data_IF_970652100735
#
_entry.id   IF_970652100735
#
_cell.length_a   1.000
_cell.length_b   1.000
_cell.length_c   1.000
_cell.angle_alpha   90.00
_cell.angle_beta   90.00
_cell.angle_gamma   90.00
#
_symmetry.space_group_name_H-M   'P 1'
#
loop_
_entity.id
_entity.type
_entity.pdbx_description
1 polymer ?
#
# COMPACT_ATOMS: atom_id res chain seq x y z
N UNK A 1 -8.96 -11.01 -3.16
CA UNK A 1 -9.28 -11.77 -4.48
C UNK A 1 -10.33 -11.86 -5.74
N UNK A 2 -9.61 -11.41 -6.80
CA UNK A 2 -10.57 -10.95 -7.66
C UNK A 2 -11.34 -12.43 -8.83
N UNK A 3 -12.66 -12.26 -9.13
CA UNK A 3 -13.09 -12.98 -9.46
C UNK A 3 -13.84 -12.61 -10.86
N UNK A 4 -14.01 -13.32 -11.64
CA UNK A 4 -14.35 -13.06 -12.86
C UNK A 4 -15.75 -13.91 -13.24
N UNK A 5 -16.13 -14.66 -13.06
CA UNK A 5 -17.52 -15.45 -12.91
C UNK A 5 -18.14 -15.71 -12.05
N UNK A 6 -17.92 -16.53 -10.88
CA UNK A 6 -18.46 -17.13 -10.11
C UNK A 6 -17.61 -17.76 -8.97
N UNK A 7 -17.84 -17.47 -7.75
CA UNK A 7 -17.66 -17.77 -6.74
C UNK A 7 -18.59 -18.58 -5.60
N UNK A 8 -18.38 -20.24 -5.32
CA UNK A 8 -19.11 -20.81 -4.40
C UNK A 8 -18.01 -21.57 -3.53
N UNK A 9 -18.22 -21.80 -2.30
CA UNK A 9 -17.78 -22.31 -1.29
C UNK A 9 -18.43 -22.71 -0.30
N UNK A 10 -18.45 -24.14 -0.07
CA UNK A 10 -19.12 -25.11 1.05
C UNK A 10 -17.84 -25.53 2.14
N UNK A 11 -16.34 -25.15 1.49
CA UNK A 11 -15.69 -25.22 2.96
C UNK A 11 -15.58 -23.85 3.87
N UNK A 12 -14.84 -24.05 5.13
CA UNK A 12 -14.82 -23.90 5.91
C UNK A 12 -13.54 -22.66 5.58
N UNK A 13 -14.14 -21.13 5.47
CA UNK A 13 -13.18 -19.86 5.68
C UNK A 13 -13.04 -19.23 6.75
N UNK A 14 -12.16 -19.15 7.22
CA UNK A 14 -12.06 -18.41 8.37
C UNK A 14 -10.68 -17.70 8.41
N UNK A 15 -10.94 -16.59 9.03
CA UNK A 15 -10.16 -15.36 8.62
C UNK A 15 -9.52 -15.18 10.33
N UNK A 16 -8.63 -15.73 11.08
CA UNK A 16 -8.62 -16.00 12.65
C UNK A 16 -7.87 -14.55 13.45
N UNK A 17 -6.88 -13.81 12.48
CA UNK A 17 -6.74 -12.61 12.50
C UNK A 17 -7.06 -11.36 12.53
N UNK A 18 -6.78 -10.19 13.28
CA UNK A 18 -7.55 -8.62 12.96
C UNK A 18 -6.73 -8.39 11.53
N UNK A 19 -5.30 -8.71 11.22
CA UNK A 19 -4.88 -8.51 10.05
C UNK A 19 -5.50 -9.10 9.00
N UNK A 20 -6.28 -9.96 9.07
CA UNK A 20 -6.74 -11.15 7.99
C UNK A 20 -7.62 -9.98 6.69
N UNK A 21 -7.21 -9.23 6.03
CA UNK A 21 -8.63 -8.36 5.38
C UNK A 21 -8.83 -8.90 4.56
N UNK A 22 -9.41 -10.17 4.04
CA UNK A 22 -9.87 -10.72 2.87
C UNK A 22 -11.04 -9.70 2.14
N UNK A 23 -10.53 -9.24 1.25
CA UNK A 23 -11.23 -8.62 0.11
C UNK A 23 -11.25 -9.40 -1.80
N UNK A 24 -12.94 -9.50 -1.30
CA UNK A 24 -13.31 -10.24 -2.20
C UNK A 24 -14.32 -8.98 -3.61
N UNK A 25 -13.42 -9.44 -4.90
CA UNK A 25 -13.92 -8.57 -5.95
C UNK A 25 -14.63 -9.05 -6.94
N UNK A 26 -15.92 -9.41 -6.87
CA UNK A 26 -16.36 -10.04 -7.55
C UNK A 26 -17.25 -8.93 -8.77
N UNK A 27 -17.00 -9.42 -10.07
CA UNK A 27 -18.15 -8.65 -11.23
C UNK A 27 -18.06 -10.26 -12.36
N UNK A 28 -19.30 -9.73 -12.78
CA UNK A 28 -19.91 -10.61 -13.38
C UNK A 28 -19.40 -10.32 -15.57
N UNK A 29 -18.71 -11.07 -15.88
CA UNK A 29 -18.57 -10.93 -17.13
C UNK A 29 -19.05 -11.73 -18.14
N UNK A 30 -20.48 -11.06 -18.67
CA UNK A 30 -21.27 -11.75 -19.80
C UNK A 30 -20.94 -11.77 -21.60
N UNK A 31 -20.74 -12.61 -21.83
CA UNK A 31 -20.12 -12.96 -23.25
C UNK A 31 -20.34 -11.50 -24.24
N UNK A 32 -19.50 -11.01 -24.61
CA UNK A 32 -19.46 -9.92 -25.95
C UNK A 32 -20.80 -9.99 -25.95
N UNK A 33 -21.79 -9.13 -26.22
CA UNK A 33 -22.93 -9.28 -27.00
C UNK A 33 -24.23 -8.99 -26.06
N UNK A 34 -24.18 -9.48 -24.78
CA UNK A 34 -25.24 -9.55 -23.40
C UNK A 34 -24.52 -8.72 -22.97
N UNK A 35 -25.44 -7.20 -22.52
CA UNK A 35 -25.90 -6.69 -21.55
C UNK A 35 -26.21 -6.76 -20.90
N UNK A 36 -25.71 -7.12 -19.56
CA UNK A 36 -25.76 -7.00 -18.07
C UNK A 36 -27.33 -7.43 -17.34
N UNK A 37 -27.20 -8.95 -17.36
CA UNK A 37 -28.64 -9.29 -15.82
C UNK A 37 -27.67 -10.13 -14.55
N UNK A 38 -27.54 -9.13 -14.04
CA UNK A 38 -27.22 -9.52 -12.55
C UNK A 38 -27.07 -8.34 -11.84
N UNK A 39 -28.21 -7.32 -10.69
CA UNK A 39 -29.23 -7.31 -10.66
C UNK A 39 -30.67 -6.51 -11.14
N UNK A 40 -31.70 -6.87 -11.22
CA UNK A 40 -32.86 -6.62 -10.96
C UNK A 40 -33.46 -7.83 -10.26
N UNK A 41 -34.39 -7.50 -9.22
CA UNK A 41 -35.58 -6.35 -9.54
C UNK A 41 -36.41 -6.96 -7.83
N UNK A 42 -36.50 -5.44 -7.40
CA UNK A 42 -37.94 -5.54 -6.66
C UNK A 42 -39.01 -4.39 -6.96
N UNK A 43 -39.98 -5.03 -7.41
CA UNK A 43 -41.11 -4.09 -7.17
C UNK A 43 -42.65 -5.17 -6.23
N UNK A 44 -43.24 -4.83 -5.70
CA UNK A 44 -43.70 -5.39 -4.36
C UNK A 44 -45.45 -5.08 -4.37
N UNK A 45 -46.12 -5.64 -5.46
CA UNK A 45 -47.32 -5.99 -5.07
C UNK A 45 -48.02 -7.31 -5.86
N UNK A 46 -48.08 -7.99 -5.24
CA UNK A 46 -49.13 -9.21 -6.03
C UNK A 46 -50.60 -8.58 -6.02
N UNK A 47 -50.16 -8.71 -7.97
CA UNK A 47 -51.46 -8.10 -8.68
C UNK A 47 -52.66 -8.81 -8.46
N UNK A 48 -52.77 -9.90 -7.55
CA UNK A 48 -53.83 -10.82 -7.38
C UNK A 48 -54.19 -10.58 -5.69
N UNK A 49 -52.67 -10.27 -4.91
CA UNK A 49 -53.67 -10.08 -3.21
C UNK A 49 -52.73 -9.02 -2.65
N UNK A 50 -53.25 -7.48 -2.78
CA UNK A 50 -52.55 -6.35 -2.59
C UNK A 50 -52.05 -6.44 -0.67
N UNK A 51 -52.81 -7.74 -0.37
CA UNK A 51 -52.26 -7.30 1.75
C UNK A 51 -51.47 -8.36 1.69
N UNK A 52 -50.50 -9.25 0.80
CA UNK A 52 -49.91 -10.74 1.34
C UNK A 52 -48.38 -9.83 1.28
N UNK A 53 -47.66 -9.54 2.39
CA UNK A 53 -46.75 -9.56 2.52
C UNK A 53 -45.55 -10.53 1.96
N UNK A 54 -44.99 -10.67 0.56
CA UNK A 54 -44.17 -11.32 0.34
C UNK A 54 -42.52 -11.19 0.61
N UNK A 55 -41.55 -11.94 0.98
CA UNK A 55 -40.22 -11.44 1.02
C UNK A 55 -39.78 -10.86 -0.44
N UNK A 56 -38.94 -10.17 -0.84
CA UNK A 56 -38.46 -9.82 -2.40
C UNK A 56 -37.85 -11.01 -2.72
N UNK A 57 -38.25 -11.29 -3.98
CA UNK A 57 -37.33 -12.51 -5.12
C UNK A 57 -35.93 -11.89 -4.68
N UNK A 58 -34.80 -13.01 -4.45
CA UNK A 58 -33.30 -12.72 -4.90
C UNK A 58 -33.22 -13.48 -6.02
N UNK A 59 -32.32 -12.94 -7.05
CA UNK A 59 -31.49 -13.59 -7.98
C UNK A 59 -30.91 -14.34 -7.32
N UNK A 60 -31.00 -15.90 -8.05
CA UNK A 60 -30.56 -17.39 -7.51
C UNK A 60 -29.13 -17.66 -8.47
N UNK A 61 -28.52 -17.02 -9.38
CA UNK A 61 -27.25 -16.81 -9.89
C UNK A 61 -25.97 -16.11 -9.25
N UNK A 62 -25.67 -16.24 -7.71
CA UNK A 62 -25.11 -15.42 -7.55
C UNK A 62 -23.51 -15.68 -8.10
N UNK A 63 -22.94 -14.53 -8.09
CA UNK A 63 -21.46 -13.82 -8.23
C UNK A 63 -20.76 -14.87 -6.94
N UNK A 64 -21.41 -14.35 -5.98
CA UNK A 64 -20.47 -15.13 -4.52
C UNK A 64 -21.56 -15.57 -3.42
N UNK A 65 -20.98 -17.02 -3.39
CA UNK A 65 -22.24 -17.74 -2.64
C UNK A 65 -21.19 -18.60 -1.69
N UNK A 66 -21.53 -18.33 -0.48
CA UNK A 66 -20.53 -18.82 0.40
C UNK A 66 -21.47 -19.28 1.50
N UNK A 67 -21.30 -20.91 1.35
CA UNK A 67 -22.28 -21.56 1.87
C UNK A 67 -21.73 -22.83 3.17
N UNK A 68 -21.40 -22.18 4.49
CA UNK A 68 -20.34 -22.29 5.20
C UNK A 68 -20.66 -21.93 6.81
N UNK A 69 -19.71 -22.58 7.60
CA UNK A 69 -19.58 -22.43 8.94
C UNK A 69 -18.39 -21.52 9.65
N UNK A 70 -18.37 -20.43 9.00
CA UNK A 70 -17.04 -19.96 9.24
C UNK A 70 -17.14 -18.69 9.32
N UNK A 71 -15.60 -17.97 10.27
CA UNK A 71 -15.54 -16.57 9.90
C UNK A 71 -14.80 -15.60 9.22
N UNK A 72 -15.64 -14.68 8.56
CA UNK A 72 -14.94 -14.15 7.34
C UNK A 72 -14.89 -12.66 7.96
N UNK A 73 -13.73 -12.12 8.19
CA UNK A 73 -13.25 -10.96 8.39
C UNK A 73 -12.86 -9.84 7.28
N UNK A 74 -13.33 -8.89 6.59
CA UNK A 74 -12.92 -8.46 5.47
C UNK A 74 -13.96 -7.68 4.54
N UNK A 75 -13.73 -7.74 2.94
CA UNK A 75 -15.31 -6.92 2.53
C UNK A 75 -15.38 -7.47 1.13
N UNK A 76 -16.21 -7.37 0.71
CA UNK A 76 -17.30 -8.21 -0.33
C UNK A 76 -18.10 -7.17 -1.45
N UNK A 77 -16.71 -6.92 -2.13
CA UNK A 77 -17.60 -6.01 -3.18
C UNK A 77 -17.76 -6.50 -4.67
N UNK A 78 -19.35 -6.64 -4.63
CA UNK A 78 -19.73 -7.39 -5.75
C UNK A 78 -20.73 -6.57 -6.97
N UNK A 79 -20.40 -6.84 -8.02
CA UNK A 79 -21.19 -5.90 -9.48
C UNK A 79 -22.36 -6.97 -9.29
N UNK A 80 -22.49 -8.27 -9.24
CA UNK A 80 -23.30 -9.31 -8.97
C UNK A 80 -24.23 -9.58 -7.43
N UNK A 81 -24.99 -10.60 -7.40
CA UNK A 81 -25.81 -10.82 -6.26
C UNK A 81 -25.07 -12.05 -5.22
N UNK A 82 -25.23 -11.44 -4.14
CA UNK A 82 -24.30 -12.27 -2.81
C UNK A 82 -25.30 -13.00 -1.65
N UNK A 83 -24.71 -14.74 -2.14
CA UNK A 83 -25.55 -15.18 -1.03
C UNK A 83 -24.44 -15.71 0.12
N UNK A 84 -25.04 -15.34 1.11
CA UNK A 84 -24.15 -16.37 2.46
C UNK A 84 -25.24 -16.68 3.34
N UNK A 85 -25.20 -18.33 3.59
CA UNK A 85 -25.31 -19.29 4.15
C UNK A 85 -24.97 -20.29 5.30
N UNK A 86 -25.54 -20.91 5.68
CA UNK A 86 -25.10 -21.50 6.74
C UNK A 86 -24.99 -20.78 8.23
N UNK A 87 -23.93 -20.98 9.02
CA UNK A 87 -23.52 -20.05 9.63
C UNK A 87 -22.39 -19.36 9.70
N UNK A 88 -22.22 -18.47 8.62
CA UNK A 88 -20.95 -17.70 7.95
C UNK A 88 -21.28 -16.34 8.16
N UNK A 89 -20.54 -16.33 9.37
CA UNK A 89 -20.13 -15.23 9.99
C UNK A 89 -19.29 -13.88 9.52
N UNK A 90 -19.97 -12.80 8.74
CA UNK A 90 -19.17 -11.93 8.26
C UNK A 90 -19.09 -10.79 8.90
N UNK A 91 -17.48 -10.30 9.24
CA UNK A 91 -17.07 -9.09 9.96
C UNK A 91 -16.57 -8.03 8.97
N UNK A 92 -17.35 -6.98 9.24
CA UNK A 92 -16.82 -6.32 7.95
C UNK A 92 -17.58 -5.28 7.33
N UNK A 93 -17.90 -5.50 5.84
CA UNK A 93 -18.74 -4.68 4.91
C UNK A 93 -19.09 -5.69 3.80
N UNK A 94 -20.40 -6.00 3.06
CA UNK A 94 -20.65 -6.14 2.01
C UNK A 94 -21.70 -4.82 1.05
N UNK A 95 -20.68 -5.08 -0.19
CA UNK A 95 -21.82 -4.26 -1.28
C UNK A 95 -22.14 -5.22 -2.50
N UNK A 96 -23.21 -5.00 -2.62
CA UNK A 96 -23.55 -5.86 -3.74
C UNK A 96 -24.70 -5.76 -3.84
N UNK A 97 -25.49 -5.47 -5.46
CA UNK A 97 -26.25 -5.36 -5.90
C UNK A 97 -27.61 -6.03 -5.60
N UNK A 98 -27.87 -6.91 -4.69
CA UNK A 98 -28.61 -8.14 -3.97
C UNK A 98 -27.76 -8.58 -2.74
N UNK A 99 -28.35 -9.01 -2.02
CA UNK A 99 -27.29 -10.25 -0.41
C UNK A 99 -28.47 -10.90 -0.20
N UNK A 100 -28.79 -11.88 -0.20
CA UNK A 100 -28.86 -13.11 0.20
C UNK A 100 -28.39 -13.44 1.48
N UNK A 101 -29.15 -13.40 2.78
CA UNK A 101 -28.90 -14.07 4.17
C UNK A 101 -29.79 -15.30 4.42
N UNK A 102 -29.32 -16.60 4.70
CA UNK A 102 -29.84 -17.69 4.80
C UNK A 102 -29.66 -18.19 5.82
N UNK A 103 -30.18 -18.85 6.77
CA UNK A 103 -30.37 -19.68 8.06
C UNK A 103 -29.52 -19.01 9.22
N UNK A 104 -28.57 -18.96 9.65
CA UNK A 104 -27.67 -18.29 10.48
C UNK A 104 -27.04 -17.07 10.02
N UNK A 105 -26.45 -16.93 8.93
CA UNK A 105 -25.82 -16.26 8.11
C UNK A 105 -25.72 -15.11 8.94
N UNK A 106 -25.11 -14.19 8.86
CA UNK A 106 -25.28 -12.81 9.50
C UNK A 106 -23.60 -12.08 8.98
N UNK A 107 -23.95 -10.33 8.49
CA UNK A 107 -22.99 -9.50 8.58
C UNK A 107 -22.79 -8.52 9.99
N UNK A 108 -21.92 -8.82 10.43
CA UNK A 108 -21.71 -8.00 11.29
C UNK A 108 -21.02 -6.63 10.93
N UNK A 109 -21.77 -5.49 10.76
CA UNK A 109 -21.46 -4.56 10.32
C UNK A 109 -19.76 -4.14 11.08
N UNK A 110 -18.74 -3.98 10.83
CA UNK A 110 -17.75 -3.48 11.31
C UNK A 110 -17.35 -2.77 9.97
N UNK A 111 -17.61 -1.52 9.76
CA UNK A 111 -17.20 -0.18 9.30
C UNK A 111 -16.55 0.62 9.66
N UNK A 112 -15.82 -0.13 10.11
CA UNK A 112 -14.56 1.10 11.02
C UNK A 112 -13.56 1.18 9.45
N UNK A 113 -13.23 2.21 9.10
CA UNK A 113 -12.18 2.29 8.30
C UNK A 113 -11.25 1.37 8.61
N UNK A 114 -11.08 0.56 7.37
CA UNK A 114 -9.71 -0.22 7.63
C UNK A 114 -8.78 0.72 7.35
N UNK A 115 -8.27 1.27 8.62
CA UNK A 115 -7.01 2.91 8.08
C UNK A 115 -6.45 1.91 7.56
N UNK A 116 -6.09 2.39 6.50
CA UNK A 116 -4.91 2.14 5.12
C UNK A 116 -3.49 2.51 5.74
N UNK A 117 -2.83 1.16 6.25
CA UNK A 117 -1.78 1.40 7.38
C UNK A 117 -0.99 2.67 6.57
N UNK A 118 -1.01 3.73 7.27
CA UNK A 118 -0.74 4.77 7.38
C UNK A 118 1.18 4.88 7.59
N UNK A 119 1.44 5.39 6.29
CA UNK A 119 3.00 5.17 6.58
C UNK A 119 3.77 6.64 6.23
N UNK A 120 4.84 7.28 7.23
CA UNK A 120 5.57 8.01 7.10
C UNK A 120 7.17 7.74 6.56
N UNK A 121 8.02 8.41 6.39
CA UNK A 121 9.13 9.03 5.97
C UNK A 121 9.81 9.20 6.58
N UNK A 122 10.94 9.46 7.15
CA UNK A 122 12.15 10.07 7.73
C UNK A 122 13.46 9.94 7.13
N UNK A 123 14.60 10.75 6.79
CA UNK A 123 15.69 10.39 6.07
C UNK A 123 16.60 11.62 7.31
N UNK A 124 17.29 11.42 7.98
CA UNK A 124 18.14 10.85 8.75
C UNK A 124 19.84 11.66 8.68
N UNK A 125 20.17 12.50 8.47
CA UNK A 125 21.90 12.54 8.40
C UNK A 125 22.62 11.97 9.59
N UNK A 126 23.57 11.39 9.37
CA UNK A 126 24.12 10.42 10.53
C UNK A 126 25.23 12.05 11.06
N UNK A 127 25.55 13.22 9.99
CA UNK A 127 26.47 14.27 10.83
C UNK A 127 25.81 15.34 9.97
N UNK A 128 26.12 16.57 10.36
CA UNK A 128 25.88 17.67 9.44
C UNK A 128 26.73 18.19 8.29
N UNK A 129 28.06 17.73 8.79
CA UNK A 129 28.82 17.92 7.37
C UNK A 129 30.00 16.37 7.33
N UNK A 130 30.34 16.55 6.11
CA UNK A 130 31.45 15.59 5.43
C UNK A 130 32.66 15.77 4.43
N UNK A 131 33.52 15.30 4.16
CA UNK A 131 34.58 15.97 3.76
C UNK A 131 34.25 15.41 2.33
N UNK A 132 34.53 16.54 1.27
CA UNK A 132 34.74 15.89 -0.12
C UNK A 132 35.11 14.74 -0.27
N UNK A 133 34.82 13.68 -1.17
CA UNK A 133 34.82 12.16 -1.55
C UNK A 133 34.72 11.32 -0.44
N UNK A 134 34.57 11.75 0.80
CA UNK A 134 33.96 11.35 1.94
C UNK A 134 32.62 10.67 1.76
N UNK A 135 32.40 9.27 2.11
CA UNK A 135 31.08 8.50 2.32
C UNK A 135 30.27 9.31 3.15
N UNK A 136 29.22 10.57 3.05
CA UNK A 136 28.50 10.01 4.44
C UNK A 136 26.83 9.62 4.74
N UNK A 137 27.20 8.79 5.70
CA UNK A 137 26.26 7.88 6.13
C UNK A 137 24.57 8.55 5.74
N UNK A 138 23.46 7.88 5.02
CA UNK A 138 22.22 8.26 4.87
C UNK A 138 21.31 7.03 5.47
N UNK A 139 20.70 7.35 6.21
CA UNK A 139 19.50 6.83 6.79
C UNK A 139 17.76 7.14 6.78
N UNK A 140 17.21 5.71 6.19
CA UNK A 140 15.72 6.04 5.35
C UNK A 140 15.03 5.13 6.05
N UNK A 141 14.06 5.86 7.37
CA UNK A 141 13.27 5.13 8.17
C UNK A 141 11.88 4.95 7.39
N UNK A 142 11.38 4.09 7.14
CA UNK A 142 9.23 4.29 6.92
C UNK A 142 9.17 3.98 8.56
N UNK A 143 7.99 4.86 8.67
CA UNK A 143 7.63 5.08 9.77
C UNK A 143 6.10 4.45 9.84
N UNK A 144 5.30 4.29 11.45
CA UNK A 144 3.64 3.94 11.39
C UNK A 144 3.40 5.66 12.18
N UNK A 145 1.98 5.42 11.85
CA UNK A 145 1.05 6.74 12.72
C UNK A 145 1.97 6.78 14.24
N UNK A 146 2.51 6.34 15.03
CA UNK A 146 2.79 6.58 16.29
C UNK A 146 4.11 6.73 16.33
N UNK A 147 5.12 6.56 14.58
CA UNK A 147 6.38 7.41 15.21
C UNK A 147 7.54 6.23 15.52
N UNK A 148 6.72 4.88 14.73
CA UNK A 148 7.80 3.75 15.27
C UNK A 148 8.08 3.12 13.70
N UNK A 149 9.06 2.18 13.97
CA UNK A 149 9.82 1.57 12.14
C UNK A 149 8.95 1.00 11.64
N UNK A 150 8.19 0.83 11.02
CA UNK A 150 6.92 0.43 10.11
C UNK A 150 7.35 -1.23 9.30
N UNK A 151 7.88 -2.15 10.39
CA UNK A 151 8.71 -2.98 10.01
C UNK A 151 8.46 -3.81 8.81
N UNK A 152 6.59 -3.97 8.80
CA UNK A 152 5.74 -4.23 7.80
C UNK A 152 5.76 -4.13 6.60
N UNK A 153 6.55 -2.63 6.54
CA UNK A 153 6.01 -1.80 5.15
C UNK A 153 6.89 -2.52 3.95
N UNK A 154 6.49 -3.26 2.81
CA UNK A 154 6.48 -4.10 1.82
C UNK A 154 7.23 -2.87 0.42
N UNK A 155 6.79 -1.69 0.65
CA UNK A 155 7.32 -1.10 -0.70
C UNK A 155 8.54 -0.16 -0.95
N UNK A 156 9.11 0.29 -1.84
CA UNK A 156 10.21 0.78 -2.53
C UNK A 156 10.12 2.34 -1.86
N UNK A 157 11.29 2.64 -1.93
CA UNK A 157 11.54 3.97 -1.63
C UNK A 157 12.37 4.44 -2.55
N UNK A 158 12.00 5.96 -3.26
CA UNK A 158 12.76 6.34 -3.93
C UNK A 158 13.10 7.96 -3.50
N UNK A 159 14.82 8.02 -4.37
CA UNK A 159 15.31 8.83 -3.81
C UNK A 159 16.16 9.76 -4.71
N UNK A 160 15.92 10.86 -4.76
CA UNK A 160 16.10 11.77 -5.60
C UNK A 160 16.97 12.94 -4.97
N UNK A 161 17.81 13.82 -5.62
CA UNK A 161 18.70 15.04 -5.06
C UNK A 161 18.22 16.31 -5.68
N UNK A 162 18.86 17.44 -5.18
CA UNK A 162 18.69 19.19 -5.96
C UNK A 162 19.86 18.82 -6.95
N UNK A 163 20.55 18.00 -6.99
CA UNK A 163 21.83 18.09 -8.10
C UNK A 163 21.26 17.85 -9.65
N UNK A 164 21.71 18.83 -10.50
CA UNK A 164 21.12 18.75 -12.00
C UNK A 164 22.67 18.46 -13.02
N UNK A 165 23.82 18.22 -12.14
CA UNK A 165 24.63 17.74 -12.81
C UNK A 165 24.94 16.56 -12.42
N UNK A 166 25.41 15.48 -13.48
CA UNK A 166 25.60 14.06 -13.35
C UNK A 166 27.14 14.40 -12.87
N UNK A 167 27.75 13.18 -12.09
CA UNK A 167 29.23 12.55 -11.93
C UNK A 167 29.24 13.52 -10.97
N UNK A 168 29.17 14.18 -10.21
CA UNK A 168 29.01 15.05 -8.62
C UNK A 168 29.12 14.17 -7.68
N UNK A 169 27.65 13.63 -7.45
CA UNK A 169 27.72 12.40 -6.30
C UNK A 169 27.14 11.19 -6.79
N UNK A 170 27.37 10.27 -5.75
CA UNK A 170 26.75 8.90 -6.30
C UNK A 170 26.60 8.17 -4.51
N UNK A 171 25.38 7.22 -4.82
CA UNK A 171 25.10 6.53 -3.91
C UNK A 171 25.49 5.32 -4.02
N UNK A 172 26.12 5.15 -2.61
CA UNK A 172 26.64 3.49 -2.51
C UNK A 172 25.67 2.43 -1.83
N UNK A 173 25.99 1.61 -1.40
CA UNK A 173 25.22 0.64 -0.51
C UNK A 173 26.67 0.13 0.00
N UNK A 174 27.51 0.21 0.47
CA UNK A 174 28.55 0.13 1.35
C UNK A 174 29.61 1.31 1.81
N UNK A 175 29.55 1.49 3.28
CA UNK A 175 30.72 2.36 3.68
C UNK A 175 31.76 2.83 2.98
N UNK A 176 32.50 1.84 2.62
CA UNK A 176 33.74 1.79 1.68
C UNK A 176 33.36 0.37 0.90
N UNK A 177 34.47 0.94 -0.37
CA UNK A 177 34.46 -0.13 -1.63
C UNK A 177 33.15 -0.08 -2.30
N UNK A 178 32.88 -1.76 -3.13
CA UNK A 178 31.69 -1.63 -3.43
C UNK A 178 30.98 -0.70 -4.87
N UNK A 179 30.16 -1.19 -5.40
CA UNK A 179 29.87 -0.53 -6.89
C UNK A 179 29.08 0.54 -6.21
N UNK A 180 28.98 1.50 -7.03
CA UNK A 180 27.99 2.70 -7.07
C UNK A 180 26.25 2.21 -7.73
N UNK A 181 25.20 2.71 -6.90
CA UNK A 181 24.19 2.30 -7.73
C UNK A 181 23.46 3.28 -8.11
N UNK A 182 24.58 4.15 -7.97
CA UNK A 182 23.98 5.44 -9.27
C UNK A 182 24.39 6.77 -8.79
N UNK A 183 24.12 7.48 -9.92
CA UNK A 183 24.34 9.00 -9.79
C UNK A 183 23.25 9.49 -9.40
N UNK A 184 23.61 10.26 -8.01
CA UNK A 184 22.82 11.34 -7.61
C UNK A 184 21.53 12.05 -8.50
N UNK A 185 21.76 12.77 -9.32
CA UNK A 185 21.24 13.48 -10.69
C UNK A 185 20.04 12.87 -10.46
N UNK A 186 20.04 11.33 -10.97
CA UNK A 186 18.82 10.53 -11.22
C UNK A 186 18.36 9.87 -9.86
N UNK A 187 16.89 9.62 -9.90
CA UNK A 187 16.22 9.01 -8.76
C UNK A 187 16.29 7.26 -8.78
N UNK A 188 17.10 7.18 -7.94
CA UNK A 188 17.38 5.78 -7.30
C UNK A 188 16.19 5.22 -6.32
N UNK A 189 16.24 3.72 -6.97
CA UNK A 189 14.86 3.22 -5.96
C UNK A 189 15.71 2.09 -5.08
N UNK A 190 15.66 2.23 -4.00
CA UNK A 190 15.96 1.08 -2.81
C UNK A 190 14.58 0.47 -2.22
N UNK A 191 15.24 -1.05 -1.84
CA UNK A 191 13.50 -1.43 -0.96
C UNK A 191 14.39 -1.58 0.67
N UNK A 192 13.92 -1.12 1.37
CA UNK A 192 14.22 -1.13 2.86
C UNK A 192 13.94 -2.47 3.18
N UNK A 193 14.89 -2.76 4.51
CA UNK A 193 14.94 -3.90 4.92
C UNK A 193 14.51 -4.12 6.43
N UNK A 194 12.93 -4.53 6.71
CA UNK A 194 11.92 -4.47 8.02
C UNK A 194 12.24 -2.71 8.39
N UNK A 195 11.35 -1.87 7.45
CA UNK A 195 11.02 -0.22 7.50
C UNK A 195 12.36 0.37 7.00
N UNK A 196 13.77 0.17 7.11
CA UNK A 196 14.97 1.24 6.89
C UNK A 196 15.62 0.69 5.87
N UNK A 197 16.53 1.83 5.14
CA UNK A 197 17.42 1.29 4.60
C UNK A 197 18.78 2.55 4.78
N UNK A 198 19.73 2.32 4.95
CA UNK A 198 21.26 2.38 4.89
C UNK A 198 21.95 2.66 3.47
N UNK A 199 22.18 3.68 3.37
CA UNK A 199 22.96 4.05 2.27
C UNK A 199 23.99 5.08 2.21
N UNK A 200 24.99 5.30 1.58
CA UNK A 200 26.37 6.10 1.32
C UNK A 200 26.55 6.92 0.65
N UNK A 201 26.19 8.66 0.53
CA UNK A 201 25.97 9.61 -0.29
C UNK A 201 27.83 10.17 -0.13
N UNK A 202 28.68 10.07 -1.52
CA UNK A 202 30.04 10.56 -1.98
C UNK A 202 29.37 11.32 -2.77
N UNK A 203 29.82 12.54 -2.64
CA UNK A 203 30.38 13.87 -2.94
C UNK A 203 31.27 14.35 -3.50
N UNK A 204 31.87 14.56 -5.20
CA UNK A 204 32.97 15.68 -5.31
C UNK A 204 32.60 17.26 -5.13
N UNK A 205 30.94 17.58 -5.00
CA UNK A 205 30.41 18.61 -5.16
C UNK A 205 30.52 19.13 -3.54
N UNK A 206 31.08 20.59 -3.70
CA UNK A 206 31.26 20.78 -2.47
C UNK A 206 30.06 22.10 -1.85
N UNK A 207 29.22 22.25 -0.88
CA UNK A 207 28.44 22.66 -0.41
C UNK A 207 26.81 21.36 0.13
N UNK A 208 25.73 22.22 -0.17
CA UNK A 208 24.78 21.50 0.32
C UNK A 208 23.77 20.61 -0.69
N UNK A 209 23.83 19.52 -0.41
CA UNK A 209 23.20 18.61 -1.31
C UNK A 209 21.65 18.25 -0.53
N UNK A 210 20.18 18.52 -0.95
CA UNK A 210 19.27 18.32 -0.73
C UNK A 210 18.64 16.93 -1.19
N UNK A 211 18.55 15.98 -0.29
CA UNK A 211 18.04 14.45 -0.65
C UNK A 211 16.48 14.60 0.27
N UNK A 212 15.85 14.10 -1.56
CA UNK A 212 14.40 13.74 -1.01
C UNK A 212 13.86 11.97 -1.34
N UNK A 213 13.15 11.57 0.08
CA UNK A 213 12.60 10.30 -0.20
C UNK A 213 11.37 10.69 -0.35
N UNK A 214 11.19 9.38 -0.89
CA UNK A 214 9.46 9.14 -1.51
C UNK A 214 8.86 7.86 -1.19
N UNK A 215 8.00 7.37 -1.02
CA UNK A 215 7.45 6.09 -0.93
C UNK A 215 6.72 5.78 -2.24
N UNK A 216 7.25 4.29 -2.68
CA UNK A 216 7.01 4.28 -3.71
C UNK A 216 5.19 3.60 -3.97
N UNK A 217 4.69 3.92 -2.84
CA UNK A 217 2.97 3.17 -2.69
C UNK A 217 2.51 4.72 -2.18
N UNK A 218 3.05 5.57 -1.97
CA UNK A 218 2.67 6.99 -1.82
C UNK A 218 3.29 7.90 -2.33
N UNK A 219 3.07 8.89 -3.00
CA UNK A 219 3.80 9.79 -3.00
C UNK A 219 4.14 11.27 -2.84
N UNK A 220 2.93 11.23 -2.05
CA UNK A 220 2.42 12.21 -1.23
C UNK A 220 3.78 12.24 -0.26
N UNK A 221 3.54 11.05 0.43
CA UNK A 221 4.56 11.07 1.55
C UNK A 221 6.38 10.74 1.16
N UNK A 222 6.42 12.01 1.63
CA UNK A 222 8.19 12.32 1.18
C UNK A 222 8.71 13.15 2.41
N UNK A 223 9.96 12.96 2.84
CA UNK A 223 11.13 13.99 3.86
C UNK A 223 12.10 13.89 3.20
N UNK A 224 12.78 15.21 3.62
CA UNK A 224 13.96 15.77 2.23
C UNK A 224 15.08 16.25 3.65
N UNK A 225 16.10 16.07 3.44
CA UNK A 225 16.97 16.59 4.37
C UNK A 225 18.55 16.98 3.48
N UNK A 226 19.50 17.29 4.65
CA UNK A 226 20.37 18.51 3.95
C UNK A 226 21.34 18.16 4.16
N UNK A 227 22.91 17.64 3.44
CA UNK A 227 23.75 17.06 3.56
C UNK A 227 24.41 18.24 2.51
N UNK A 228 25.92 18.64 3.75
CA UNK A 228 27.14 19.47 3.45
C UNK A 228 28.29 19.05 3.39
N UNK A 229 28.80 19.19 2.34
CA UNK A 229 30.08 18.75 1.84
C UNK A 229 30.98 19.68 1.98
N UNK A 230 31.99 19.38 2.35
CA UNK A 230 33.40 20.88 2.68
C UNK A 230 34.51 20.06 2.64
N UNK A 231 35.43 20.81 1.49
CA UNK A 231 36.93 21.02 0.99
C UNK A 231 37.53 20.21 1.67
N UNK A 232 38.43 18.88 1.58
CA UNK A 232 39.48 18.47 2.15
C UNK A 232 40.51 19.42 2.47
N UNK A 233 40.73 19.95 3.58
CA UNK A 233 41.82 21.28 4.57
C UNK A 233 42.20 22.35 2.86
N UNK A 234 42.76 23.99 3.69
CA UNK A 234 43.19 24.77 3.40
C UNK A 234 44.46 24.54 3.54
N UNK A 235 45.72 24.61 2.45
CA UNK A 235 46.95 24.76 2.45
C UNK A 235 47.20 26.37 2.23
N UNK A 236 47.12 26.64 3.36
CA UNK A 236 48.05 28.38 2.95
C UNK A 236 49.55 28.13 2.62
N UNK A 237 49.81 28.51 1.64
CA UNK A 237 51.05 28.65 1.18
C UNK A 237 51.34 29.80 1.73
N UNK A 238 52.75 29.77 2.17
CA UNK A 238 53.71 30.74 2.75
C UNK A 238 53.94 31.24 1.74
N UNK A 239 53.10 32.43 1.49
CA UNK A 239 53.94 33.37 0.43
C UNK A 239 54.11 34.67 1.10
N UNK A 240 55.23 35.31 0.94
CA UNK A 240 55.39 35.90 2.01
C UNK A 240 54.41 37.53 2.28
N UNK A 241 54.64 38.42 2.45
CA UNK A 241 53.70 39.59 2.57
C UNK A 241 54.98 40.45 2.26
N UNK A 242 55.69 40.42 0.40
CA UNK A 242 56.13 41.35 0.17
C UNK A 242 55.20 42.76 -0.97
#
# INVERSE_FOLDING_TARGET
MHIRYKIESSAVINTDRETDDLTILGYYVGDIGNSSKSCPLPKHKDEYHPNVIVPPEVNSDFTVKLNNAGEIRGRIYSRGPVALSNKTIMTGAVTACQLQLTSQAQVIGESACFNPKEYFIDIIPEKDESLTCDRQKVTVRVLDKDGKIATDYTGDIHLSSSLTRAGKARWFGTESGGTSLGDVKNRVTVTPNSGQKTLWLKSEYIGKITVTATLSKDDKKTDSSTFLFVPYGFEIAEGEIL
#
